data_IF_582934291916
#
_entry.id   IF_582934291916
#
_cell.length_a   1.000
_cell.length_b   1.000
_cell.length_c   1.000
_cell.angle_alpha   90.00
_cell.angle_beta   90.00
_cell.angle_gamma   90.00
#
_symmetry.space_group_name_H-M   'P 1'
#
loop_
_entity.id
_entity.type
_entity.pdbx_description
1 polymer ?
#
# COMPACT_ATOMS: atom_id res chain seq x y z
N UNK A 1 14.48 -0.31 18.97
CA UNK A 1 14.00 0.47 18.33
C UNK A 1 12.88 0.53 17.51
N UNK A 2 12.01 1.56 17.72
CA UNK A 2 10.92 1.32 17.08
C UNK A 2 10.98 1.39 15.84
N UNK A 3 9.87 0.15 15.36
CA UNK A 3 9.76 -0.13 13.88
C UNK A 3 8.65 1.13 12.95
N UNK A 4 9.22 1.53 12.63
CA UNK A 4 8.30 2.41 11.43
C UNK A 4 7.02 1.87 11.15
N UNK A 5 5.79 2.04 11.51
CA UNK A 5 5.31 1.15 11.53
C UNK A 5 3.88 2.09 10.05
N UNK A 6 3.18 1.23 9.52
CA UNK A 6 2.08 1.71 8.51
C UNK A 6 1.47 3.06 9.07
N UNK A 7 1.31 4.44 8.72
CA UNK A 7 0.16 4.86 8.91
C UNK A 7 -0.85 5.55 8.26
N UNK A 8 -2.14 5.01 8.75
CA UNK A 8 -2.89 4.88 7.73
C UNK A 8 -3.34 6.37 7.16
N UNK A 9 -3.78 7.20 6.23
CA UNK A 9 -3.77 8.12 5.36
C UNK A 9 -5.17 8.71 5.77
N UNK A 10 -5.51 10.00 6.06
CA UNK A 10 -6.53 10.95 6.48
C UNK A 10 -7.57 10.74 5.72
N UNK A 11 -9.10 10.88 5.65
CA UNK A 11 -9.87 10.95 4.89
C UNK A 11 -9.49 12.05 3.72
N UNK A 12 -9.16 13.38 4.05
CA UNK A 12 -8.22 14.19 3.32
C UNK A 12 -7.26 13.86 2.16
N UNK A 13 -6.11 13.36 2.95
CA UNK A 13 -5.31 12.97 2.23
C UNK A 13 -5.38 11.63 1.15
N UNK A 14 -6.10 10.90 1.54
CA UNK A 14 -7.21 10.16 1.13
C UNK A 14 -7.34 10.65 -0.82
N UNK A 15 -8.43 11.16 -0.75
CA UNK A 15 -9.16 12.24 -1.79
C UNK A 15 -7.56 12.75 -2.60
N UNK A 16 -6.92 13.11 -1.75
CA UNK A 16 -5.67 14.05 -2.81
C UNK A 16 -5.44 13.04 -3.56
N UNK A 17 -4.51 11.86 -2.68
CA UNK A 17 -4.15 10.39 -3.16
C UNK A 17 -4.76 10.21 -4.33
N UNK A 18 -6.11 10.15 -4.20
CA UNK A 18 -6.97 9.41 -5.35
C UNK A 18 -7.12 10.43 -6.76
N UNK A 19 -7.22 11.37 -5.98
CA UNK A 19 -7.40 12.82 -7.11
C UNK A 19 -5.80 12.70 -7.97
N UNK A 20 -4.96 12.47 -7.33
CA UNK A 20 -3.67 12.37 -7.93
C UNK A 20 -3.34 11.62 -9.17
N UNK A 21 -3.73 10.68 -8.76
CA UNK A 21 -3.69 8.87 -9.35
C UNK A 21 -4.98 8.84 -10.56
N UNK A 22 -5.84 9.81 -10.60
CA UNK A 22 -7.02 10.04 -11.70
C UNK A 22 -8.26 9.19 -11.36
N UNK A 23 -8.16 8.89 -9.88
CA UNK A 23 -9.65 8.25 -9.46
C UNK A 23 -10.56 8.99 -8.30
N UNK A 24 -11.63 8.89 -8.84
CA UNK A 24 -12.83 9.58 -8.25
C UNK A 24 -13.42 9.35 -7.30
N UNK A 25 -13.21 7.27 -6.84
CA UNK A 25 -13.60 7.12 -5.34
C UNK A 25 -12.46 5.60 -5.38
N UNK A 26 -12.65 5.84 -4.13
CA UNK A 26 -11.50 4.32 -3.66
C UNK A 26 -12.11 3.37 -3.64
N UNK A 27 -11.41 2.17 -4.55
CA UNK A 27 -11.71 1.32 -4.55
C UNK A 27 -11.01 -0.02 -3.80
N UNK A 28 -11.71 -1.25 -3.80
CA UNK A 28 -11.12 -2.50 -2.62
C UNK A 28 -10.33 -3.03 -4.54
N UNK A 29 -9.06 -3.33 -3.53
CA UNK A 29 -8.16 -4.02 -4.37
C UNK A 29 -7.64 -5.61 -4.25
N UNK A 30 -7.85 -6.53 -5.23
CA UNK A 30 -7.37 -7.71 -4.57
C UNK A 30 -5.69 -8.30 -4.83
N UNK A 31 -5.83 -9.12 -4.87
CA UNK A 31 -3.86 -9.47 -4.83
C UNK A 31 -3.41 -9.38 -6.12
N UNK A 32 -4.11 -9.63 -7.51
CA UNK A 32 -3.58 -9.11 -8.84
C UNK A 32 -3.50 -7.75 -9.01
N UNK A 33 -3.90 -6.54 -8.72
CA UNK A 33 -3.94 -5.39 -8.77
C UNK A 33 -3.21 -4.58 -7.30
N UNK A 34 -3.22 -5.39 -6.54
CA UNK A 34 -2.05 -4.89 -5.35
C UNK A 34 -0.50 -5.58 -6.18
N UNK A 35 -0.35 -6.67 -6.01
CA UNK A 35 0.57 -6.84 -6.86
C UNK A 35 1.50 -6.00 -8.10
N UNK A 36 0.73 -5.65 -8.86
CA UNK A 36 0.57 -4.80 -10.09
C UNK A 36 1.32 -3.16 -9.59
N UNK A 37 0.32 -2.75 -8.63
CA UNK A 37 0.85 -1.67 -7.79
C UNK A 37 2.00 -1.74 -7.16
N UNK A 38 2.05 -2.66 -5.97
CA UNK A 38 3.66 -2.58 -5.38
C UNK A 38 4.82 -3.20 -5.56
N UNK A 39 4.43 -3.80 -6.95
CA UNK A 39 5.09 -4.80 -7.69
C UNK A 39 6.29 -5.87 -6.13
N UNK A 40 5.43 -6.28 -5.25
CA UNK A 40 5.71 -7.05 -4.30
C UNK A 40 4.82 -8.40 -4.37
N UNK A 41 6.00 -9.24 -4.42
CA UNK A 41 5.57 -10.91 -3.65
C UNK A 41 4.45 -11.08 -2.98
N UNK A 42 3.43 -12.01 -2.94
CA UNK A 42 3.08 -12.14 -1.97
C UNK A 42 3.56 -12.25 -0.68
N UNK A 43 4.84 -13.25 -0.55
CA UNK A 43 5.27 -13.84 0.57
C UNK A 43 5.99 -12.71 1.37
N UNK A 44 6.59 -11.78 0.36
CA UNK A 44 7.40 -9.82 1.22
C UNK A 44 6.40 -9.34 1.62
N UNK A 45 4.90 -9.48 0.95
CA UNK A 45 3.54 -8.47 1.34
C UNK A 45 3.53 -8.82 2.76
N UNK A 46 3.10 -10.22 2.88
CA UNK A 46 3.14 -10.74 4.50
C UNK A 46 3.78 -10.72 5.33
N UNK A 47 5.54 -10.75 5.19
CA UNK A 47 6.02 -10.26 6.10
C UNK A 47 5.91 -9.01 6.52
N UNK A 48 5.65 -8.14 5.54
CA UNK A 48 5.08 -6.49 5.72
C UNK A 48 4.06 -6.08 6.60
N UNK A 49 3.11 -7.00 6.32
CA UNK A 49 2.09 -6.84 6.97
C UNK A 49 1.93 -7.31 8.34
N UNK A 50 2.68 -8.83 8.52
CA UNK A 50 3.05 -9.25 10.15
C UNK A 50 4.29 -7.97 10.91
N UNK A 51 5.05 -7.61 10.00
CA UNK A 51 5.72 -6.24 10.49
C UNK A 51 4.93 -5.21 10.90
N UNK A 52 3.89 -4.88 10.23
CA UNK A 52 2.83 -3.82 10.57
C UNK A 52 3.47 -2.76 10.13
N UNK A 53 4.20 -2.80 8.49
CA UNK A 53 4.57 -2.24 7.61
C UNK A 53 3.97 -1.97 6.24
N UNK A 54 2.77 -2.48 6.22
CA UNK A 54 2.03 -2.33 4.90
C UNK A 54 0.41 -2.44 5.40
N UNK A 55 -0.16 -1.88 4.44
CA UNK A 55 -1.89 -1.36 4.86
C UNK A 55 -2.88 -2.75 5.10
N UNK A 56 -3.39 -2.69 6.52
CA UNK A 56 -4.14 -3.79 6.69
C UNK A 56 -4.80 -4.45 5.74
N UNK A 57 -5.39 -5.41 5.98
CA UNK A 57 -5.75 -6.84 4.94
C UNK A 57 -7.66 -6.18 5.69
N UNK A 58 -8.44 -6.15 4.37
CA UNK A 58 -10.06 -5.91 4.66
C UNK A 58 -10.43 -7.52 4.35
N UNK A 59 -11.17 -7.88 5.34
CA UNK A 59 -11.44 -9.78 5.07
C UNK A 59 -13.23 -9.87 4.69
N UNK A 60 -13.13 -10.18 3.29
CA UNK A 60 -15.12 -9.99 3.27
C UNK A 60 -15.55 -11.40 3.12
N UNK A 61 -14.85 -12.53 3.64
CA UNK A 61 -14.69 -13.80 3.82
C UNK A 61 -13.58 -14.60 3.94
N UNK A 62 -14.14 -15.65 4.40
CA UNK A 62 -13.09 -17.21 4.69
C UNK A 62 -11.60 -17.07 3.97
N UNK A 63 -11.89 -16.53 2.38
CA UNK A 63 -11.09 -16.31 1.28
C UNK A 63 -10.70 -15.46 0.77
N UNK A 64 -11.55 -14.10 1.02
CA UNK A 64 -11.42 -13.17 0.14
C UNK A 64 -10.80 -11.95 0.77
N UNK A 65 -9.58 -11.58 1.11
CA UNK A 65 -9.16 -10.11 0.94
C UNK A 65 -8.43 -9.05 0.01
N UNK A 66 -9.07 -7.94 0.37
CA UNK A 66 -8.74 -7.15 -0.30
C UNK A 66 -7.86 -5.71 0.08
N UNK A 67 -7.39 -4.50 -0.62
CA UNK A 67 -6.68 -3.54 0.54
C UNK A 67 -7.75 -2.30 0.12
N UNK A 68 -7.63 -1.30 0.80
CA UNK A 68 -8.18 -0.43 -0.07
C UNK A 68 -6.62 0.52 -0.65
N UNK A 69 -7.30 1.12 -2.23
CA UNK A 69 -6.34 1.76 -3.23
C UNK A 69 -5.99 2.56 -2.41
N UNK A 70 -6.39 3.67 -2.01
CA UNK A 70 -5.60 5.36 -1.19
C UNK A 70 -4.89 4.85 -0.49
N UNK A 71 -4.82 3.49 0.65
CA UNK A 71 -3.94 3.02 0.98
C UNK A 71 -2.44 2.21 0.71
N UNK A 72 -2.97 1.75 -0.08
CA UNK A 72 -1.80 0.90 -1.02
C UNK A 72 -0.63 2.26 -1.91
N UNK A 73 -1.87 2.99 -2.47
CA UNK A 73 -1.14 4.36 -3.15
C UNK A 73 -0.02 5.17 -2.01
N UNK A 74 -0.75 5.20 -0.47
CA UNK A 74 -0.22 5.77 -0.12
C UNK A 74 1.31 5.50 0.61
N UNK A 75 1.16 3.73 0.97
CA UNK A 75 2.18 3.11 1.23
C UNK A 75 3.27 3.02 -0.37
N UNK A 76 2.83 2.71 -1.34
CA UNK A 76 3.55 3.12 -2.18
C UNK A 76 4.47 4.34 -2.37
N UNK A 77 4.01 5.93 -2.03
CA UNK A 77 4.36 7.25 -1.96
C UNK A 77 5.43 7.36 -0.78
N UNK A 78 4.81 6.57 0.37
CA UNK A 78 5.72 6.70 1.43
C UNK A 78 5.83 5.18 2.00
N UNK A 79 6.88 4.77 1.31
CA UNK A 79 7.08 3.23 1.74
C UNK A 79 7.78 3.80 3.28
N UNK A 80 7.37 2.61 4.25
CA UNK A 80 8.55 2.77 5.24
C UNK A 80 10.00 2.62 5.02
N UNK A 81 10.78 2.60 5.92
CA UNK A 81 12.36 2.50 5.54
C UNK A 81 12.44 0.69 5.90
N UNK A 82 12.08 0.15 4.75
CA UNK A 82 11.81 -1.09 3.78
C UNK A 82 12.85 -1.34 2.77
N UNK A 83 14.22 -1.95 3.18
CA UNK A 83 15.03 -2.81 1.97
C UNK A 83 14.06 -3.17 1.04
N UNK A 84 14.99 -3.04 0.10
CA UNK A 84 14.42 -3.75 -1.55
C UNK A 84 12.88 -3.87 -1.83
N UNK A 85 12.60 -2.32 -1.40
CA UNK A 85 11.33 -1.80 -2.08
C UNK A 85 11.27 -0.97 -3.54
N UNK A 86 10.99 -2.08 -4.68
CA UNK A 86 11.51 -1.41 -6.14
C UNK A 86 10.41 -0.16 -6.07
N UNK A 87 10.72 1.03 -5.80
CA UNK A 87 9.64 2.20 -5.57
C UNK A 87 9.92 3.21 -6.95
N UNK A 88 9.02 3.05 -7.63
CA UNK A 88 9.34 3.57 -9.41
C UNK A 88 9.31 5.17 -8.81
N UNK A 89 9.22 5.87 -7.36
CA UNK A 89 9.40 7.04 -6.93
C UNK A 89 10.42 7.61 -6.97
N UNK A 90 11.53 6.54 -6.14
CA UNK A 90 12.74 6.75 -5.77
C UNK A 90 14.12 6.32 -6.48
N UNK A 91 14.20 6.04 -7.78
CA UNK A 91 14.41 6.48 -8.92
C UNK A 91 14.49 7.66 -9.42
N UNK A 92 14.07 9.29 -8.91
CA UNK A 92 14.29 10.39 -9.77
C UNK A 92 15.30 10.97 -8.57
N UNK A 93 16.18 10.51 -7.91
CA UNK A 93 17.41 11.29 -7.08
C UNK A 93 18.29 11.05 -8.28
N UNK A 94 18.58 11.73 -9.48
CA UNK A 94 20.31 11.78 -9.73
C UNK A 94 19.77 13.18 -10.21
#
# INVERSE_FOLDING_TARGET
MPKATFTSPTPAQRRTILAEYGFIYDKRIRERECLEITSLSRTTRWQFENEGKFPPRCHFGRNSCAWLLSDVLWWVRNPPAVENVNNPYSRRSA
#
